data_IF_553085929913
#
_entry.id   IF_553085929913
#
_cell.length_a   1.000
_cell.length_b   1.000
_cell.length_c   1.000
_cell.angle_alpha   90.00
_cell.angle_beta   90.00
_cell.angle_gamma   90.00
#
_symmetry.space_group_name_H-M   'P 1'
#
loop_
_entity.id
_entity.type
_entity.pdbx_description
1 polymer ?
#
# COMPACT_ATOMS: atom_id res chain seq x y z
N UNK A 1 19.04 1.89 12.76
CA UNK A 1 19.28 2.73 11.88
C UNK A 1 18.08 2.68 10.80
N UNK A 2 17.28 2.99 10.98
CA UNK A 2 16.32 2.24 9.77
C UNK A 2 16.21 3.02 8.37
N UNK A 3 16.60 2.30 7.14
CA UNK A 3 16.80 2.90 6.25
C UNK A 3 16.19 3.56 5.70
N UNK A 4 16.00 4.74 5.34
CA UNK A 4 15.36 5.57 4.50
C UNK A 4 15.60 5.81 3.06
N UNK A 5 15.76 4.55 2.57
CA UNK A 5 16.75 4.00 1.26
C UNK A 5 15.69 3.43 0.13
N UNK A 6 14.44 3.86 0.51
CA UNK A 6 13.52 3.64 -1.27
C UNK A 6 12.72 4.47 -1.19
N UNK A 7 13.39 5.58 -2.41
CA UNK A 7 12.73 6.61 -3.02
C UNK A 7 11.48 6.16 -3.39
N UNK A 8 10.83 4.89 -4.09
CA UNK A 8 9.72 4.49 -4.55
C UNK A 8 8.89 4.78 -2.98
N UNK A 9 8.78 4.10 -1.87
CA UNK A 9 7.74 4.03 -0.74
C UNK A 9 7.89 5.29 -0.76
N UNK A 10 8.93 6.61 -0.48
CA UNK A 10 8.41 7.28 -0.28
C UNK A 10 7.43 8.21 -0.83
N UNK A 11 8.08 8.05 -2.28
CA UNK A 11 7.02 8.77 -3.17
C UNK A 11 5.54 8.49 -2.98
N UNK A 12 5.22 6.70 -2.93
CA UNK A 12 4.20 6.63 -3.01
C UNK A 12 3.50 6.85 -1.54
N UNK A 13 4.15 7.00 -0.67
CA UNK A 13 3.30 7.55 1.28
C UNK A 13 3.21 9.00 0.76
N UNK A 14 3.68 9.64 0.09
CA UNK A 14 3.79 11.32 0.01
C UNK A 14 2.19 11.28 -1.10
N UNK A 15 2.32 10.86 -1.74
CA UNK A 15 1.26 10.76 -3.06
C UNK A 15 -0.19 10.26 -1.94
N UNK A 16 -0.02 9.39 -1.42
CA UNK A 16 -1.18 8.60 -0.59
C UNK A 16 -1.74 9.41 0.96
N UNK A 17 -0.93 10.90 1.69
CA UNK A 17 -1.07 11.58 2.64
C UNK A 17 -1.53 13.00 1.88
N UNK A 18 -2.56 13.01 0.24
CA UNK A 18 -3.48 13.66 -0.77
C UNK A 18 -4.38 12.86 -0.66
N UNK A 19 -5.26 13.06 0.29
CA UNK A 19 -6.72 12.37 0.69
C UNK A 19 -7.52 12.55 -0.34
N UNK A 20 -7.79 12.91 -1.72
CA UNK A 20 -8.06 12.74 -2.90
C UNK A 20 -7.82 11.96 -3.81
N UNK A 21 -6.10 11.65 -3.73
CA UNK A 21 -5.37 10.77 -4.20
C UNK A 21 -5.21 9.11 -3.64
N UNK A 22 -5.77 9.52 -2.35
CA UNK A 22 -5.47 7.88 -1.27
C UNK A 22 -7.35 7.41 -1.81
N UNK A 23 -8.21 8.54 -1.71
CA UNK A 23 -9.69 8.07 -1.89
C UNK A 23 -9.58 7.16 -3.50
N UNK A 24 -8.84 8.40 -4.47
CA UNK A 24 -8.60 7.83 -5.94
C UNK A 24 -8.68 6.11 -6.23
N UNK A 25 -7.31 5.92 -5.18
CA UNK A 25 -6.44 4.56 -4.96
C UNK A 25 -6.97 3.73 -4.70
N UNK A 26 -7.86 3.63 -3.30
CA UNK A 26 -8.77 3.07 -2.70
C UNK A 26 -9.71 2.71 -3.39
N UNK A 27 -10.70 3.16 -4.19
CA UNK A 27 -11.45 3.15 -5.11
C UNK A 27 -11.29 2.18 -6.02
N UNK A 28 -10.06 2.22 -6.61
CA UNK A 28 -9.37 0.83 -7.67
C UNK A 28 -8.80 0.11 -7.43
N UNK A 29 -8.10 -0.29 -6.28
CA UNK A 29 -7.56 -1.06 -5.80
C UNK A 29 -8.24 -2.26 -4.89
N UNK A 30 -9.37 -1.84 -4.00
CA UNK A 30 -10.21 -2.45 -2.78
C UNK A 30 -10.92 -3.35 -3.93
N UNK A 31 -11.81 -4.48 -3.44
CA UNK A 31 -12.82 -5.16 -3.85
C UNK A 31 -14.42 -4.51 -3.58
N UNK A 32 -14.84 -4.37 -4.95
CA UNK A 32 -16.09 -3.36 -5.03
C UNK A 32 -16.68 -3.25 -3.84
N UNK A 33 -17.07 -4.87 -3.15
CA UNK A 33 -17.81 -5.20 -1.86
C UNK A 33 -16.95 -4.31 -0.85
N UNK A 34 -16.15 -4.38 -0.36
CA UNK A 34 -15.72 -3.41 0.87
C UNK A 34 -15.78 -2.06 0.32
N UNK A 35 -15.56 -1.55 -1.28
CA UNK A 35 -15.82 -0.06 -1.25
C UNK A 35 -17.46 0.49 -0.77
N UNK A 36 -18.00 -0.57 -1.09
CA UNK A 36 -19.54 -0.32 -1.11
C UNK A 36 -19.80 -0.35 0.69
N UNK A 37 -19.24 -1.02 1.46
CA UNK A 37 -19.12 -0.70 3.54
C UNK A 37 -18.59 0.64 3.52
N UNK A 38 -17.40 1.33 3.10
CA UNK A 38 -16.53 2.54 3.61
C UNK A 38 -16.92 3.67 3.38
N UNK A 39 -16.70 4.29 3.98
CA UNK A 39 -17.35 6.06 3.95
C UNK A 39 -16.00 6.18 3.43
N UNK A 40 -15.39 6.33 2.13
CA UNK A 40 -14.24 7.12 1.77
C UNK A 40 -13.85 8.70 1.83
N UNK A 41 -14.85 9.05 1.28
CA UNK A 41 -14.63 10.49 1.84
C UNK A 41 -14.33 11.09 3.32
N UNK A 42 -14.66 10.20 4.50
CA UNK A 42 -14.36 10.35 5.58
C UNK A 42 -12.73 9.45 5.99
N UNK A 43 -12.35 8.80 4.85
CA UNK A 43 -11.13 8.60 5.49
C UNK A 43 -9.96 9.58 5.85
N UNK A 44 -9.01 8.76 6.83
CA UNK A 44 -8.27 9.60 7.80
C UNK A 44 -7.12 8.87 7.83
N UNK A 45 -5.49 9.78 7.78
CA UNK A 45 -4.80 9.07 7.93
C UNK A 45 -4.65 9.50 8.94
N UNK A 46 -4.04 7.66 10.00
CA UNK A 46 -3.97 7.58 11.32
C UNK A 46 -1.85 7.68 11.54
N UNK A 47 -1.88 9.24 12.23
CA UNK A 47 0.02 8.28 12.38
C UNK A 47 0.35 7.45 13.39
N UNK A 48 0.93 6.80 12.92
CA UNK A 48 2.02 5.57 13.47
C UNK A 48 2.37 6.01 14.70
N UNK A 49 2.43 7.06 15.40
CA UNK A 49 2.29 7.54 16.92
C UNK A 49 1.52 6.94 18.11
N UNK A 50 -0.12 6.89 17.49
CA UNK A 50 -0.99 5.82 17.98
C UNK A 50 -0.45 4.63 18.55
N UNK A 51 0.93 3.83 17.98
CA UNK A 51 1.17 2.34 17.82
C UNK A 51 2.67 2.70 18.11
N UNK A 52 2.49 1.61 19.74
CA UNK A 52 3.62 1.96 20.76
C UNK A 52 4.94 2.10 20.06
N UNK A 53 5.96 2.76 21.16
CA UNK A 53 7.58 2.72 20.85
C UNK A 53 7.84 1.53 19.95
N UNK A 54 7.65 0.56 20.66
CA UNK A 54 7.68 -0.84 19.76
C UNK A 54 7.77 -0.92 18.31
N UNK A 55 7.18 -0.60 17.71
CA UNK A 55 6.14 -0.41 16.60
C UNK A 55 6.87 0.89 15.77
N UNK A 56 7.37 1.93 16.50
CA UNK A 56 8.07 3.08 15.86
C UNK A 56 9.14 2.20 15.07
N UNK A 57 10.09 1.08 15.64
CA UNK A 57 11.04 0.40 15.25
C UNK A 57 11.03 -0.25 14.08
N UNK A 58 9.13 -0.70 14.21
CA UNK A 58 8.62 -1.82 12.78
C UNK A 58 8.60 -0.61 11.88
N UNK A 59 8.09 0.59 11.65
CA UNK A 59 8.07 1.86 10.95
C UNK A 59 6.67 0.93 9.77
N UNK A 60 5.33 0.81 10.12
CA UNK A 60 4.21 0.11 8.96
C UNK A 60 4.22 1.83 8.38
N UNK A 61 4.30 1.74 6.94
CA UNK A 61 3.88 2.49 6.28
C UNK A 61 3.23 3.92 6.42
N UNK A 62 2.10 3.47 6.26
CA UNK A 62 0.84 3.86 6.34
C UNK A 62 -0.48 3.17 7.15
N UNK A 63 -1.31 3.85 7.59
CA UNK A 63 -2.75 3.40 8.60
C UNK A 63 -4.00 4.33 8.20
N UNK A 64 -4.72 4.44 7.59
CA UNK A 64 -5.89 4.63 7.21
C UNK A 64 -6.93 3.97 8.22
N UNK A 65 -7.75 4.65 8.89
CA UNK A 65 -8.91 5.10 9.26
C UNK A 65 -10.07 5.42 8.12
N UNK A 66 -11.35 4.69 8.27
CA UNK A 66 -12.13 4.72 7.61
C UNK A 66 -13.78 4.64 8.04
N UNK A 67 -14.40 5.18 8.58
CA UNK A 67 -15.91 5.12 8.86
C UNK A 67 -16.64 3.89 8.10
N UNK A 68 -17.59 3.36 9.09
CA UNK A 68 -18.25 2.48 7.82
C UNK A 68 -19.60 3.37 7.57
N UNK A 69 -20.34 3.35 6.24
CA UNK A 69 -21.51 3.85 5.71
C UNK A 69 -22.87 3.55 6.83
N UNK A 70 -22.43 2.49 7.26
CA UNK A 70 -23.38 2.27 8.51
C UNK A 70 -23.83 3.00 9.40
N UNK A 71 -23.23 3.82 9.46
CA UNK A 71 -23.20 4.84 10.69
C UNK A 71 -22.75 4.61 12.10
N UNK A 72 -22.86 3.09 12.48
CA UNK A 72 -22.15 2.82 13.30
C UNK A 72 -20.83 3.10 13.79
N UNK A 73 -20.63 3.50 15.10
CA UNK A 73 -19.21 4.29 15.48
C UNK A 73 -18.37 2.94 15.33
N UNK A 74 -18.14 2.31 13.93
CA UNK A 74 -17.21 1.03 14.02
C UNK A 74 -16.48 1.62 12.38
N UNK A 75 -15.40 1.57 12.90
CA UNK A 75 -14.19 2.08 11.80
C UNK A 75 -13.23 0.94 11.37
N UNK A 76 -13.01 0.86 9.97
CA UNK A 76 -12.06 -0.40 9.58
C UNK A 76 -11.03 0.27 9.28
N UNK A 77 -9.94 -0.12 9.68
CA UNK A 77 -8.65 0.34 9.47
C UNK A 77 -7.96 -0.58 7.92
N UNK A 78 -7.31 -0.04 7.42
CA UNK A 78 -6.40 -0.39 6.09
C UNK A 78 -5.05 -0.06 7.08
N UNK A 79 -4.18 -1.10 6.74
CA UNK A 79 -2.96 -0.96 7.11
C UNK A 79 -2.21 -1.16 5.74
N UNK A 80 -1.30 -0.22 5.41
CA UNK A 80 -0.74 0.16 4.13
C UNK A 80 0.67 -0.49 4.38
N UNK A 81 1.63 -1.70 3.44
CA UNK A 81 2.71 -1.85 3.21
C UNK A 81 3.17 -1.87 2.16
N UNK A 82 4.58 -1.04 2.01
CA UNK A 82 4.98 -1.47 0.87
C UNK A 82 6.30 -2.48 0.45
N UNK A 83 5.78 -3.03 -0.85
CA UNK A 83 7.05 -4.20 -0.95
C UNK A 83 7.78 -4.24 -2.61
N UNK A 84 9.10 -3.58 -2.48
CA UNK A 84 9.91 -3.86 -3.70
C UNK A 84 10.31 -5.24 -4.67
N UNK A 85 10.13 -6.04 -3.77
CA UNK A 85 10.88 -7.48 -3.72
C UNK A 85 9.73 -8.28 -3.07
N UNK A 86 10.34 -9.53 -2.79
CA UNK A 86 9.23 -10.70 -2.38
C UNK A 86 10.15 -11.25 -0.87
N UNK A 87 9.23 -10.14 -0.13
CA UNK A 87 9.45 -10.32 1.18
C UNK A 87 9.13 -11.62 1.70
N UNK A 88 9.30 -12.44 2.01
CA UNK A 88 8.91 -13.97 2.42
C UNK A 88 8.29 -13.88 4.18
N UNK A 89 9.18 -12.50 4.88
CA UNK A 89 8.14 -12.56 6.42
C UNK A 89 7.23 -11.30 6.05
N UNK A 90 6.53 -11.02 5.37
CA UNK A 90 5.78 -9.74 4.88
C UNK A 90 4.67 -10.31 5.90
N UNK A 91 4.16 -11.68 5.90
CA UNK A 91 3.17 -12.43 6.63
C UNK A 91 3.02 -11.76 8.36
N UNK A 92 4.11 -12.14 8.81
CA UNK A 92 4.87 -12.30 9.96
C UNK A 92 4.68 -10.36 10.61
N UNK A 93 5.43 -9.98 9.62
CA UNK A 93 5.39 -8.43 9.81
C UNK A 93 3.86 -7.86 10.16
N UNK A 94 3.24 -8.28 8.83
CA UNK A 94 1.33 -7.62 8.93
C UNK A 94 1.22 -8.32 10.38
N UNK A 95 1.11 -9.59 10.32
CA UNK A 95 0.39 -9.79 12.15
C UNK A 95 1.41 -9.41 13.30
N UNK A 96 2.07 -8.75 13.06
CA UNK A 96 3.10 -7.97 14.22
C UNK A 96 2.72 -6.70 14.26
N UNK A 97 2.23 -6.35 12.97
CA UNK A 97 1.02 -4.68 12.52
C UNK A 97 -0.12 -4.80 13.47
N UNK A 98 -0.99 -5.90 12.67
CA UNK A 98 -2.63 -6.34 13.87
C UNK A 98 -2.62 -6.02 14.91
N UNK A 99 -1.51 -7.32 15.29
CA UNK A 99 -1.53 -7.32 16.85
C UNK A 99 -1.26 -5.87 17.51
N UNK A 100 -0.42 -5.32 17.10
CA UNK A 100 -0.09 -4.15 17.88
C UNK A 100 -1.22 -2.87 17.98
N UNK A 101 -1.98 -2.91 16.39
CA UNK A 101 -3.10 -1.82 16.18
C UNK A 101 -4.51 -2.34 17.24
N UNK A 102 -4.42 -3.62 17.16
CA UNK A 102 -5.71 -4.36 17.76
C UNK A 102 -5.51 -4.04 19.51
N UNK A 103 -3.84 -4.32 20.14
CA UNK A 103 -3.62 -4.11 21.44
C UNK A 103 -3.81 -2.24 21.88
N UNK A 104 -3.49 -1.45 21.11
CA UNK A 104 -3.92 0.20 20.98
C UNK A 104 -5.15 0.61 20.92
N UNK A 105 -6.11 -0.50 20.33
CA UNK A 105 -7.72 -0.08 19.97
C UNK A 105 -8.29 -0.69 21.19
N UNK A 106 -7.67 -1.77 21.83
CA UNK A 106 -8.65 -2.24 23.67
C UNK A 106 -7.97 -0.82 24.50
N UNK A 107 -6.59 -0.94 24.45
CA UNK A 107 -6.33 0.07 25.35
C UNK A 107 -7.58 1.30 25.82
N UNK A 108 -7.38 2.47 24.50
CA UNK A 108 -8.42 3.24 24.20
C UNK A 108 -10.00 3.13 24.03
N UNK A 109 -10.59 2.48 23.66
CA UNK A 109 -11.66 2.06 23.25
C UNK A 109 -12.35 0.64 24.10
N UNK A 110 -11.47 -0.25 24.47
CA UNK A 110 -12.14 -1.56 25.02
C UNK A 110 -12.95 -2.38 23.68
N UNK A 111 -12.37 -2.09 22.44
CA UNK A 111 -13.18 -2.83 21.56
C UNK A 111 -12.81 -2.45 20.05
N UNK A 112 -12.34 -3.72 18.97
CA UNK A 112 -11.29 -4.11 17.66
C UNK A 112 -12.31 -3.71 16.98
N UNK A 113 -11.25 -2.89 16.02
CA UNK A 113 -12.18 -2.42 14.57
C UNK A 113 -11.32 -3.70 13.83
N UNK A 114 -12.10 -3.56 12.63
CA UNK A 114 -11.52 -4.70 12.00
C UNK A 114 -9.76 -3.74 11.01
N UNK A 115 -9.14 -4.88 11.08
CA UNK A 115 -7.98 -4.40 10.37
C UNK A 115 -7.59 -5.23 8.98
N UNK A 116 -7.55 -4.41 7.83
CA UNK A 116 -7.30 -4.93 6.20
C UNK A 116 -6.03 -4.74 6.50
N UNK A 117 -5.21 -5.85 5.90
CA UNK A 117 -3.65 -5.65 5.53
C UNK A 117 -3.99 -5.15 4.18
N UNK A 118 -3.31 -4.31 3.58
CA UNK A 118 -2.77 -3.85 2.48
C UNK A 118 -1.67 -3.89 1.66
N UNK A 119 -1.19 -4.92 0.67
CA UNK A 119 0.43 -4.77 0.16
C UNK A 119 0.32 -3.94 -1.51
N UNK A 120 0.89 -3.50 -1.10
CA UNK A 120 1.19 -2.30 -2.17
C UNK A 120 2.62 -2.90 -2.84
N UNK A 121 3.20 -3.93 -4.15
CA UNK A 121 3.53 -4.50 -4.65
C UNK A 121 4.33 -3.99 -6.21
N UNK A 122 5.75 -3.75 -6.26
CA UNK A 122 5.97 -3.14 -7.10
C UNK A 122 6.87 -3.92 -7.31
N UNK A 123 7.91 -4.74 -7.16
CA UNK A 123 9.45 -5.51 -7.46
C UNK A 123 9.61 -5.94 -8.71
N UNK A 124 10.25 -6.19 -9.86
CA UNK A 124 10.64 -6.61 -10.55
C UNK A 124 10.21 -8.26 -11.05
N UNK A 125 10.07 -9.20 -10.21
CA UNK A 125 9.67 -10.36 -9.88
C UNK A 125 8.01 -10.43 -9.83
N UNK A 126 7.93 -11.59 -10.10
CA UNK A 126 6.62 -11.85 -10.08
C UNK A 126 5.88 -11.98 -8.79
N UNK A 127 4.84 -11.64 -7.87
CA UNK A 127 4.25 -11.92 -7.03
C UNK A 127 3.93 -13.28 -6.43
N UNK A 128 4.50 -14.16 -5.64
CA UNK A 128 4.41 -15.65 -5.74
C UNK A 128 3.67 -16.12 -4.50
N UNK A 129 3.89 -15.12 -3.51
CA UNK A 129 3.50 -15.61 -1.84
C UNK A 129 2.19 -15.87 -1.66
N UNK A 130 1.11 -15.49 -2.83
CA UNK A 130 -0.11 -15.64 -2.52
C UNK A 130 -0.72 -14.56 -1.35
N UNK A 131 -2.20 -14.24 -1.12
CA UNK A 131 -2.66 -13.75 -0.14
C UNK A 131 -2.53 -13.97 1.40
N UNK A 132 -3.08 -15.57 1.70
CA UNK A 132 -3.88 -16.07 2.92
C UNK A 132 -2.36 -16.08 3.98
N UNK A 133 -2.66 -15.94 4.46
CA UNK A 133 -1.94 -16.20 6.00
C UNK A 133 -1.45 -17.29 6.84
N UNK A 134 -2.36 -18.46 5.87
CA UNK A 134 -2.99 -19.79 6.47
C UNK A 134 -2.00 -21.04 5.09
N UNK A 135 -1.70 -20.19 4.33
CA UNK A 135 -0.78 -21.17 3.30
C UNK A 135 0.57 -21.50 4.29
N UNK A 136 0.92 -20.22 4.64
CA UNK A 136 2.25 -20.23 5.56
C UNK A 136 2.57 -21.48 6.53
N UNK A 137 1.51 -21.74 7.12
CA UNK A 137 1.30 -23.09 7.65
C UNK A 137 2.22 -23.90 7.83
N UNK A 138 3.15 -25.07 7.72
CA UNK A 138 3.62 -26.11 7.33
C UNK A 138 2.80 -27.59 7.56
N UNK A 139 1.44 -27.28 7.04
CA UNK A 139 0.32 -28.61 8.01
C UNK A 139 0.66 -29.78 6.52
N UNK A 140 1.42 -31.07 7.37
CA UNK A 140 1.79 -32.36 6.39
C UNK A 140 0.39 -33.28 5.66
N UNK A 141 -0.82 -33.01 6.45
CA UNK A 141 -1.60 -33.24 6.29
C UNK A 141 -3.38 -32.64 6.09
N UNK A 142 -4.10 -32.76 4.38
CA UNK A 142 -4.79 -32.55 4.24
C UNK A 142 -6.35 -32.43 5.43
N UNK A 143 -6.58 -32.95 5.74
CA UNK A 143 -6.91 -34.00 7.14
C UNK A 143 -7.40 -33.09 7.84
N UNK A 144 -6.11 -32.38 8.61
CA UNK A 144 -5.35 -31.89 10.14
C UNK A 144 -6.15 -30.24 10.07
N UNK A 145 -5.72 -29.71 8.59
CA UNK A 145 -5.92 -28.47 8.41
C UNK A 145 -7.59 -28.13 8.56
N UNK A 146 -8.75 -29.09 8.22
CA UNK A 146 -10.30 -28.89 8.75
C UNK A 146 -10.33 -28.87 9.84
N UNK A 147 -9.56 -29.44 11.00
CA UNK A 147 -10.15 -29.42 12.24
C UNK A 147 -9.76 -28.12 13.14
N UNK A 148 -8.28 -27.43 12.45
CA UNK A 148 -6.96 -26.50 13.10
C UNK A 148 -7.64 -25.28 12.12
N UNK A 149 -8.37 -25.46 11.14
CA UNK A 149 -9.24 -24.12 10.37
C UNK A 149 -9.71 -22.88 11.13
N UNK A 150 -10.02 -22.97 12.51
CA UNK A 150 -10.64 -22.19 13.49
C UNK A 150 -9.93 -22.02 14.64
N UNK A 151 -8.89 -22.71 14.69
CA UNK A 151 -7.92 -22.40 16.09
C UNK A 151 -6.66 -21.62 15.96
N UNK A 152 -6.08 -21.00 14.51
CA UNK A 152 -5.22 -20.08 14.18
C UNK A 152 -5.78 -18.44 13.67
N UNK A 153 -5.14 -17.44 13.82
CA UNK A 153 -5.65 -16.52 13.67
C UNK A 153 -5.29 -16.35 11.72
N UNK A 154 -7.17 -16.05 11.18
CA UNK A 154 -7.29 -15.88 9.81
C UNK A 154 -7.04 -14.24 9.50
N UNK A 155 -6.26 -13.93 8.13
CA UNK A 155 -6.51 -12.99 7.37
C UNK A 155 -5.94 -13.31 5.86
N UNK A 156 -6.28 -12.63 5.15
CA UNK A 156 -5.99 -12.59 3.86
C UNK A 156 -5.47 -11.16 3.75
N UNK A 157 -4.47 -10.91 3.01
CA UNK A 157 -3.64 -9.37 2.55
C UNK A 157 -4.83 -9.10 1.19
N UNK A 158 -4.71 -7.88 0.90
CA UNK A 158 -5.07 -7.10 -0.16
C UNK A 158 -3.71 -7.02 -0.88
N UNK A 159 -3.79 -7.64 -2.43
CA UNK A 159 -2.59 -7.14 -2.88
C UNK A 159 -3.03 -6.18 -3.91
N UNK A 160 -2.06 -4.86 -4.50
CA UNK A 160 -2.13 -4.00 -5.17
C UNK A 160 -0.79 -4.21 -6.03
N UNK A 161 -0.68 -5.51 -6.99
CA UNK A 161 0.23 -5.66 -7.56
C UNK A 161 0.80 -4.74 -8.93
N UNK A 162 1.39 -3.82 -9.17
CA UNK A 162 1.56 -2.69 -9.81
C UNK A 162 1.73 -3.24 -11.42
N UNK A 163 2.33 -4.24 -11.53
CA UNK A 163 2.77 -4.91 -12.70
C UNK A 163 1.31 -5.23 -13.72
N UNK A 164 0.49 -5.32 -13.09
CA UNK A 164 -0.83 -5.81 -13.61
C UNK A 164 -2.09 -4.89 -13.83
N UNK A 165 -1.48 -3.95 -13.25
CA UNK A 165 -2.40 -2.79 -13.41
C UNK A 165 -2.71 -1.70 -14.71
N UNK A 166 -3.62 -1.71 -15.39
CA UNK A 166 -3.96 -0.73 -16.41
C UNK A 166 -4.09 0.86 -15.83
N UNK A 167 -3.23 1.38 -15.60
CA UNK A 167 -3.10 2.91 -15.23
C UNK A 167 -4.12 4.03 -16.25
N UNK A 168 -4.37 3.45 -16.73
CA UNK A 168 -5.83 4.10 -17.97
C UNK A 168 -7.19 4.60 -17.36
N UNK A 169 -7.25 3.32 -16.50
CA UNK A 169 -8.70 3.29 -15.76
C UNK A 169 -8.32 3.95 -14.11
N UNK A 170 -7.35 4.61 -13.74
CA UNK A 170 -7.18 5.13 -12.45
C UNK A 170 -7.43 6.88 -13.04
N UNK A 171 -8.58 7.53 -12.42
CA UNK A 171 -9.33 8.51 -12.53
C UNK A 171 -8.09 10.23 -12.11
N UNK A 172 -7.55 9.87 -10.99
CA UNK A 172 -6.56 10.45 -11.06
C UNK A 172 -5.22 10.25 -11.81
N UNK A 173 -5.05 11.74 -12.50
CA UNK A 173 -3.48 12.48 -13.09
C UNK A 173 -2.56 12.02 -12.50
N UNK A 174 -2.67 12.44 -11.40
CA UNK A 174 -1.24 12.26 -9.84
C UNK A 174 -0.95 10.83 -10.22
N UNK A 175 -2.04 10.15 -9.79
CA UNK A 175 -1.64 8.89 -9.45
C UNK A 175 -1.14 7.92 -10.88
N UNK A 176 -1.69 8.12 -12.07
CA UNK A 176 -1.55 7.82 -13.52
C UNK A 176 -0.15 8.27 -13.73
N UNK A 177 0.51 9.26 -12.98
CA UNK A 177 2.00 9.57 -13.67
C UNK A 177 2.51 9.15 -12.47
N UNK A 178 2.57 8.80 -11.45
CA UNK A 178 3.04 8.51 -10.03
C UNK A 178 3.43 7.08 -10.27
N UNK A 179 2.12 6.35 -10.50
CA UNK A 179 2.55 5.00 -10.83
C UNK A 179 3.01 4.48 -11.80
N UNK A 180 2.62 5.60 -13.31
CA UNK A 180 3.23 4.63 -14.72
C UNK A 180 4.88 5.17 -14.28
N UNK A 181 5.43 6.07 -13.56
CA UNK A 181 6.93 5.73 -13.37
C UNK A 181 7.53 4.78 -12.52
N UNK A 182 6.76 4.43 -11.46
CA UNK A 182 6.88 3.22 -10.61
C UNK A 182 7.15 2.21 -11.33
N UNK A 183 5.91 1.60 -12.25
CA UNK A 183 5.88 0.65 -12.70
C UNK A 183 6.82 0.19 -13.83
N UNK A 184 7.45 1.17 -14.58
CA UNK A 184 8.62 1.52 -15.66
C UNK A 184 9.74 1.29 -15.43
N UNK A 185 9.62 1.58 -13.96
CA UNK A 185 10.77 1.77 -13.46
C UNK A 185 12.26 0.36 -13.29
N UNK A 186 11.59 -1.08 -13.50
CA UNK A 186 12.77 -2.01 -13.70
C UNK A 186 13.42 -2.58 -15.23
N UNK A 187 12.28 -1.19 -16.05
CA UNK A 187 12.58 -1.17 -17.62
C UNK A 187 13.89 -0.84 -17.52
N UNK A 188 14.49 -1.01 -19.00
CA UNK A 188 15.90 -0.43 -19.27
C UNK A 188 15.69 0.85 -19.48
N UNK A 189 16.69 1.63 -19.34
CA UNK A 189 17.14 2.89 -19.67
C UNK A 189 15.86 3.58 -20.54
N UNK A 190 16.69 2.69 -21.78
CA UNK A 190 15.70 3.27 -23.13
C UNK A 190 14.59 3.22 -23.78
N UNK A 191 13.98 1.86 -22.99
CA UNK A 191 12.53 2.09 -22.93
C UNK A 191 11.83 3.06 -21.98
N UNK A 192 12.33 3.17 -20.47
CA UNK A 192 11.84 3.89 -19.68
C UNK A 192 11.78 5.25 -20.03
N UNK A 193 12.94 5.95 -20.52
CA UNK A 193 13.35 7.30 -21.69
C UNK A 193 12.27 7.77 -22.26
N UNK A 194 11.69 6.29 -23.15
CA UNK A 194 10.55 6.64 -24.04
C UNK A 194 8.77 6.66 -23.74
N UNK A 195 8.57 5.91 -22.38
CA UNK A 195 7.45 6.28 -21.75
C UNK A 195 7.45 7.67 -20.97
N UNK A 196 9.09 8.15 -20.32
CA UNK A 196 8.42 9.32 -20.39
C UNK A 196 7.84 10.84 -20.83
N UNK A 197 7.63 10.86 -22.38
CA UNK A 197 7.15 11.23 -23.08
C UNK A 197 5.51 11.85 -22.73
N UNK A 198 5.00 10.05 -22.80
CA UNK A 198 3.93 9.99 -22.35
C UNK A 198 3.54 10.32 -21.15
N UNK A 199 4.11 10.07 -19.77
CA UNK A 199 3.98 10.90 -18.81
C UNK A 199 4.05 12.36 -18.78
N UNK A 200 4.93 13.19 -19.58
CA UNK A 200 4.86 14.60 -19.66
C UNK A 200 3.71 14.89 -19.60
N UNK A 201 3.25 14.63 -21.22
CA UNK A 201 1.81 14.36 -22.00
C UNK A 201 0.95 14.62 -20.80
N UNK A 202 0.52 13.43 -20.29
CA UNK A 202 -0.02 13.03 -19.49
C UNK A 202 -0.05 14.49 -18.33
N UNK A 203 0.94 14.80 -17.27
CA UNK A 203 1.17 15.90 -16.82
C UNK A 203 0.77 17.57 -17.51
N UNK A 204 0.55 17.62 -18.74
CA UNK A 204 -0.12 18.72 -19.18
C UNK A 204 -1.67 18.80 -18.70
N UNK A 205 -2.57 17.47 -18.58
CA UNK A 205 -3.66 17.33 -18.38
C UNK A 205 -3.87 18.33 -17.03
N UNK A 206 -3.23 18.51 -16.06
CA UNK A 206 -2.95 19.17 -14.66
C UNK A 206 -2.89 20.60 -15.41
N UNK A 207 -4.53 21.11 -14.57
CA UNK A 207 -4.56 22.65 -15.04
C UNK A 207 -3.73 23.47 -13.85
N UNK A 208 -3.68 23.10 -12.69
CA UNK A 208 -2.80 23.53 -11.52
C UNK A 208 -1.39 23.35 -11.94
N UNK A 209 -0.73 24.54 -12.07
CA UNK A 209 0.76 24.62 -12.37
C UNK A 209 1.59 24.18 -11.19
N UNK A 210 1.39 24.39 -9.99
CA UNK A 210 2.01 24.70 -9.11
C UNK A 210 2.25 22.46 -8.32
N UNK A 211 1.15 22.22 -8.47
CA UNK A 211 1.06 20.57 -8.83
C UNK A 211 1.80 19.66 -9.84
N UNK A 212 1.66 20.80 -10.91
CA UNK A 212 2.38 19.85 -12.17
C UNK A 212 4.05 19.92 -11.41
N UNK A 213 4.30 21.22 -11.27
CA UNK A 213 5.90 21.14 -10.90
C UNK A 213 6.00 20.72 -9.76
N UNK A 214 5.60 20.50 -8.87
CA UNK A 214 6.05 19.29 -7.60
C UNK A 214 5.61 17.84 -7.94
N UNK A 215 5.05 17.19 -8.58
CA UNK A 215 5.04 16.28 -9.25
C UNK A 215 5.87 15.88 -10.29
N UNK A 216 6.26 16.93 -11.02
CA UNK A 216 7.78 16.88 -12.22
C UNK A 216 9.23 16.92 -11.50
N UNK A 217 9.10 17.71 -9.99
CA UNK A 217 10.21 17.31 -9.23
C UNK A 217 10.22 16.00 -8.22
N UNK A 218 8.91 15.20 -8.09
CA UNK A 218 9.09 13.85 -7.53
C UNK A 218 9.36 12.92 -8.44
N UNK A 219 8.74 13.21 -9.79
CA UNK A 219 9.46 12.30 -10.53
C UNK A 219 11.29 12.00 -11.17
N UNK A 220 11.70 12.94 -11.21
CA UNK A 220 13.27 13.27 -11.62
C UNK A 220 13.83 12.92 -10.32
N UNK A 221 13.45 13.09 -9.03
CA UNK A 221 14.45 12.82 -8.04
C UNK A 221 14.06 11.62 -7.59
N UNK A 222 13.13 10.42 -7.86
CA UNK A 222 12.95 8.74 -7.79
C UNK A 222 13.90 8.46 -9.09
N UNK A 223 13.80 9.23 -10.11
CA UNK A 223 14.33 8.31 -11.59
C UNK A 223 15.85 8.68 -11.46
N UNK A 224 16.27 9.85 -10.45
CA UNK A 224 17.88 9.36 -9.86
C UNK A 224 18.34 8.78 -8.82
N UNK A 225 17.51 8.52 -8.30
CA UNK A 225 17.73 7.90 -7.04
C UNK A 225 18.21 5.87 -7.34
N UNK A 226 17.07 5.93 -8.27
CA UNK A 226 16.79 4.26 -8.91
C UNK A 226 17.89 3.90 -9.68
N UNK A 227 18.47 5.19 -9.92
CA UNK A 227 19.74 4.86 -11.13
C UNK A 227 20.90 4.55 -9.96
N UNK A 228 21.20 5.37 -8.80
CA UNK A 228 21.85 5.30 -7.97
C UNK A 228 21.65 3.55 -7.43
N UNK A 229 20.92 3.02 -7.15
CA UNK A 229 20.46 1.83 -6.48
C UNK A 229 20.95 0.50 -7.78
N UNK A 230 20.90 0.89 -8.91
CA UNK A 230 21.37 -0.18 -9.87
C UNK A 230 22.82 -0.15 -10.01
N UNK A 231 23.79 0.94 -9.66
CA UNK A 231 25.07 0.76 -9.82
C UNK A 231 25.70 0.22 -8.74
N UNK A 232 25.45 -0.02 -7.60
CA UNK A 232 25.86 -0.22 -6.21
C UNK A 232 25.42 -1.77 -6.26
#
# INVERSE_FOLDING_TARGET
MSDMTNPHDRLIRETLQDKEDAISFFKNSLPEKVIELLDLNRLELTQSSFISENLKEEQTDLLFQIPLKSGKKANVYLLFEHKSYLDEAVFSQLLGYISAIYKSQFKTDKRYSVVIPFVFYHGERTWTLGNSFQDRFILYQKTKRKYLKNTYQYFELELFDLSKVDLSRLESITLRVILGVVQKIWEGDALFLSHLGEVFELLTGLKNESKRVEIFQKFVFVYIQCKRDRTD
#
